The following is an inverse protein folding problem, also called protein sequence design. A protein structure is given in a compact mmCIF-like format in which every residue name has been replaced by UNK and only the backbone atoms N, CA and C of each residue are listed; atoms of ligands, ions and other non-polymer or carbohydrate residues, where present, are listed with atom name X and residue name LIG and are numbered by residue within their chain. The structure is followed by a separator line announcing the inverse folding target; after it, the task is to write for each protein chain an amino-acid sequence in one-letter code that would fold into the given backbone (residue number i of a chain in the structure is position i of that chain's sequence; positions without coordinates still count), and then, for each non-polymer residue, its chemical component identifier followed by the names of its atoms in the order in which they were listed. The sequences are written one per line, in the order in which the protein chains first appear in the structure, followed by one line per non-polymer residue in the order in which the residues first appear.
data_IF_115231777771
#
_entry.id   IF_115231777771
#
_cell.length_a   1.000
_cell.length_b   1.000
_cell.length_c   1.000
_cell.angle_alpha   90.00
_cell.angle_beta   90.00
_cell.angle_gamma   90.00
#
_symmetry.space_group_name_H-M   'P 1'
#
loop_
_entity.id
_entity.type
_entity.pdbx_description
1 polymer ?
#
# COMPACT_ATOMS: atom_id res chain seq x y z
N UNK A 1 -3.47 9.81 -5.36
CA UNK A 1 -2.33 9.14 -4.94
C UNK A 1 -2.87 8.02 -4.63
N UNK A 2 -2.05 7.27 -4.23
CA UNK A 2 -1.96 5.43 -4.17
C UNK A 2 -2.96 5.24 -2.75
N UNK A 3 -2.71 6.25 -1.68
CA UNK A 3 -3.53 6.30 -0.68
C UNK A 3 -4.82 6.64 -0.57
N UNK A 4 -5.50 7.15 -1.97
CA UNK A 4 -6.64 7.48 -2.32
C UNK A 4 -7.65 6.53 -2.33
N UNK A 5 -6.78 5.22 -2.93
CA UNK A 5 -7.53 4.31 -3.39
C UNK A 5 -7.63 3.03 -1.50
N UNK A 6 -7.11 3.40 -1.05
CA UNK A 6 -7.43 2.80 0.42
C UNK A 6 -8.39 2.55 1.25
N UNK A 7 -9.12 1.71 1.59
CA UNK A 7 -10.22 1.56 2.18
C UNK A 7 -10.27 2.81 3.36
N UNK A 8 -11.87 3.36 3.83
CA UNK A 8 -11.71 4.53 4.77
C UNK A 8 -11.25 4.32 6.28
N UNK A 9 -11.40 3.40 6.42
CA UNK A 9 -11.31 2.92 7.48
C UNK A 9 -9.80 2.69 7.97
N UNK A 10 -9.07 1.93 7.29
CA UNK A 10 -7.50 2.02 7.03
C UNK A 10 -6.82 3.61 6.54
N UNK A 11 -7.04 3.99 5.83
CA UNK A 11 -6.78 5.33 6.02
C UNK A 11 -7.26 6.27 6.82
N UNK A 12 -8.10 5.92 7.64
CA UNK A 12 -8.22 6.89 9.48
C UNK A 12 -7.18 6.60 10.12
N UNK A 13 -7.22 4.86 9.99
CA UNK A 13 -6.07 4.58 11.05
C UNK A 13 -4.84 4.78 10.97
N UNK A 14 -4.21 4.70 9.58
CA UNK A 14 -3.46 4.58 9.04
C UNK A 14 -2.59 5.43 8.73
N UNK A 15 -3.62 6.92 9.16
CA UNK A 15 -3.23 8.83 8.63
C UNK A 15 -2.01 9.24 8.92
N UNK A 16 -1.45 9.01 10.33
CA UNK A 16 -0.60 9.32 10.91
C UNK A 16 0.87 8.74 10.30
N UNK A 17 0.91 7.70 9.58
CA UNK A 17 2.23 6.88 8.58
C UNK A 17 1.94 7.62 7.29
N UNK A 18 1.02 8.34 6.75
CA UNK A 18 0.79 8.80 5.61
C UNK A 18 1.37 10.23 5.66
N UNK A 19 1.29 10.89 7.17
CA UNK A 19 1.82 12.46 7.18
C UNK A 19 3.44 12.48 7.46
N UNK A 20 3.99 11.21 7.58
CA UNK A 20 5.29 11.28 7.81
C UNK A 20 6.55 11.33 6.89
N UNK A 21 7.35 12.23 7.32
CA UNK A 21 7.99 12.13 5.93
C UNK A 21 9.05 10.83 5.00
N UNK A 22 9.01 9.86 5.69
CA UNK A 22 8.89 8.74 5.01
C UNK A 22 8.65 8.29 4.44
N UNK A 23 7.44 8.06 4.38
CA UNK A 23 6.02 7.76 3.45
C UNK A 23 6.52 8.44 1.86
N UNK A 24 5.98 9.57 2.66
CA UNK A 24 6.44 10.60 0.89
C UNK A 24 7.98 10.23 -0.14
N UNK A 25 9.12 9.82 0.81
CA UNK A 25 10.36 9.37 0.21
C UNK A 25 10.28 8.26 -0.25
N UNK A 26 9.49 7.27 0.83
CA UNK A 26 8.88 5.66 -0.36
C UNK A 26 8.30 5.98 -1.47
N UNK A 27 7.23 6.73 -1.58
CA UNK A 27 6.31 7.05 -2.29
C UNK A 27 7.12 7.37 -3.85
N UNK A 28 8.18 8.75 -3.78
CA UNK A 28 9.06 8.99 -4.91
C UNK A 28 10.12 8.21 -5.19
N UNK A 29 10.39 7.06 -4.30
CA UNK A 29 11.23 6.21 -4.75
C UNK A 29 10.74 4.96 -5.68
N UNK A 30 9.55 4.38 -5.25
CA UNK A 30 8.87 3.45 -5.53
C UNK A 30 8.37 4.04 -7.49
N UNK A 31 7.99 4.75 -7.38
CA UNK A 31 7.19 5.80 -8.33
C UNK A 31 8.61 5.86 -9.46
N UNK A 32 9.86 6.22 -8.97
CA UNK A 32 11.12 6.57 -9.80
C UNK A 32 11.40 5.19 -10.23
N UNK A 33 11.25 4.03 -9.26
CA UNK A 33 11.54 2.52 -9.92
C UNK A 33 10.61 1.52 -10.94
N UNK A 34 9.10 2.11 -10.59
CA UNK A 34 8.56 2.10 -11.93
C UNK A 34 8.34 2.88 -12.96
N UNK A 35 9.19 3.94 -13.01
CA UNK A 35 9.92 4.07 -14.50
C UNK A 35 10.57 3.49 -15.23
N UNK A 36 11.68 3.05 -14.30
CA UNK A 36 12.69 2.56 -15.46
C UNK A 36 12.87 0.80 -14.99
N UNK A 37 11.78 0.02 -14.30
CA UNK A 37 12.17 -0.96 -14.24
C UNK A 37 10.56 -1.42 -14.03
N UNK A 38 9.85 -3.08 -14.02
CA UNK A 38 9.20 -3.92 -14.08
C UNK A 38 8.60 -3.58 -12.60
N UNK A 39 8.16 -3.41 -11.71
CA UNK A 39 7.54 -3.18 -10.52
C UNK A 39 6.04 -4.16 -9.90
N UNK A 40 6.25 -5.20 -9.74
CA UNK A 40 5.14 -6.23 -8.83
C UNK A 40 4.14 -5.45 -7.78
N UNK A 41 3.41 -5.20 -7.45
CA UNK A 41 2.35 -5.44 -8.38
C UNK A 41 1.90 -4.22 -9.25
N UNK A 42 0.65 -3.94 -9.79
CA UNK A 42 0.32 -3.13 -9.99
C UNK A 42 0.49 -1.58 -9.46
N UNK A 43 0.26 -0.74 -9.73
CA UNK A 43 0.41 0.29 -8.72
C UNK A 43 -1.24 0.59 -8.05
N UNK A 44 -2.30 0.41 -8.69
CA UNK A 44 -3.68 0.21 -8.01
C UNK A 44 -3.90 -1.02 -7.31
N UNK A 45 -2.71 -2.02 -7.58
CA UNK A 45 -2.82 -3.33 -6.46
C UNK A 45 -2.42 -3.01 -5.41
N UNK A 46 -1.37 -2.14 -5.17
CA UNK A 46 -0.58 -2.27 -3.43
C UNK A 46 -1.26 -2.43 -2.39
N UNK A 47 -2.19 -1.74 -2.76
CA UNK A 47 -3.40 -1.61 -0.69
C UNK A 47 -4.43 -2.81 -1.04
N UNK A 48 -4.60 -3.36 -2.32
CA UNK A 48 -6.05 -4.84 -2.35
C UNK A 48 -5.91 -5.37 -1.25
N UNK A 49 -4.93 -5.70 -0.39
CA UNK A 49 -5.59 -6.68 1.08
C UNK A 49 -6.06 -5.86 2.22
N UNK A 50 -6.05 -4.53 1.84
CA UNK A 50 -6.85 -3.39 2.80
C UNK A 50 -8.01 -3.36 2.17
N UNK A 51 -8.25 -3.14 1.30
CA UNK A 51 -9.20 -2.74 0.20
C UNK A 51 -10.66 -3.47 0.40
N UNK A 52 -9.74 -5.33 0.48
CA UNK A 52 -11.02 -6.36 0.63
C UNK A 52 -11.49 -6.64 2.27
N UNK A 53 -10.56 -6.28 2.85
CA UNK A 53 -10.82 -6.48 4.48
C UNK A 53 -10.57 -5.22 5.25
N UNK A 54 -12.02 -4.73 5.28
CA UNK A 54 -11.55 -3.10 6.17
C UNK A 54 -11.65 -3.51 7.85
N UNK A 55 -10.72 -2.31 7.89
CA UNK A 55 -10.03 -2.40 9.30
C UNK A 55 -10.85 -3.09 10.57
N UNK A 56 -11.94 -3.02 10.58
CA UNK A 56 -12.90 -3.65 11.80
C UNK A 56 -13.35 -4.96 11.47
N UNK A 57 -13.18 -5.44 10.35
CA UNK A 57 -13.53 -6.60 9.84
C UNK A 57 -12.42 -8.08 9.50
N UNK A 58 -11.23 -7.02 9.84
CA UNK A 58 -10.16 -8.38 9.98
C UNK A 58 -9.93 -8.91 11.26
N UNK A 59 -10.00 -10.20 10.69
CA UNK A 59 -10.00 -11.31 12.24
C UNK A 59 -8.46 -12.22 12.23
N UNK A 60 -8.23 -12.02 11.12
CA UNK A 60 -6.97 -13.00 10.74
C UNK A 60 -6.31 -12.53 10.05
N UNK A 61 -4.62 -12.05 10.50
CA UNK A 61 -3.77 -11.60 9.79
C UNK A 61 -3.06 -12.77 9.14
N UNK A 62 -2.77 -12.96 7.92
CA UNK A 62 -1.43 -13.62 7.07
C UNK A 62 -0.06 -12.75 6.59
N UNK A 63 0.64 -13.23 7.44
CA UNK A 63 1.61 -11.83 6.34
C UNK A 63 2.54 -12.98 5.98
N UNK A 64 2.92 -12.06 4.48
CA UNK A 64 3.85 -12.79 3.79
C UNK A 64 5.02 -12.18 3.81
N UNK A 65 5.66 -12.50 2.89
CA UNK A 65 7.28 -11.84 2.48
C UNK A 65 7.04 -10.68 2.05
N UNK A 66 7.03 -10.95 0.06
CA UNK A 66 7.07 -9.71 -0.39
C UNK A 66 6.26 -10.52 -1.79
N UNK A 67 5.64 -9.57 -2.62
CA UNK A 67 4.89 -9.74 -3.71
C UNK A 67 5.43 -10.92 -4.60
N UNK A 68 4.90 -12.11 -5.79
CA UNK A 68 5.42 -12.92 -6.61
C UNK A 68 5.81 -11.53 -7.71
N UNK A 69 7.24 -12.19 -8.51
CA UNK A 69 8.00 -11.26 -9.36
C UNK A 69 8.01 -12.07 -10.35
N UNK A 70 6.79 -12.60 -11.01
CA UNK A 70 6.67 -13.18 -12.28
C UNK A 70 6.54 -12.38 -13.73
#
# INVERSE_FOLDING_TARGET
MIKDELDKTWRKTLKSEFDKPYYSELQEFVKSDRLKSTVFPDDSMVFEAYNLTPFYDAKVIIIGQDPYHG
#
